data_IF_954653969529
#
_entry.id   IF_954653969529
#
_cell.length_a   1.000
_cell.length_b   1.000
_cell.length_c   1.000
_cell.angle_alpha   90.00
_cell.angle_beta   90.00
_cell.angle_gamma   90.00
#
_symmetry.space_group_name_H-M   'P 1'
#
loop_
_entity.id
_entity.type
_entity.pdbx_description
1 polymer ?
#
# COMPACT_ATOMS: atom_id res chain seq x y z
N UNK A 1 15.63 -24.23 5.71
CA UNK A 1 16.77 -23.32 6.81
C UNK A 1 15.84 -23.86 8.11
N UNK A 2 16.56 -23.62 9.52
CA UNK A 2 15.64 -23.57 10.75
C UNK A 2 15.15 -21.86 11.19
N UNK A 3 13.88 -21.73 10.97
CA UNK A 3 13.61 -20.86 12.01
C UNK A 3 13.99 -20.48 12.90
N UNK A 4 14.51 -19.37 13.49
CA UNK A 4 15.52 -18.56 14.62
C UNK A 4 14.35 -17.67 15.08
N UNK A 5 13.63 -17.98 16.68
CA UNK A 5 12.74 -17.31 17.13
C UNK A 5 13.17 -16.72 18.68
N UNK A 6 12.58 -15.24 18.26
CA UNK A 6 13.02 -14.52 19.55
C UNK A 6 12.06 -13.98 20.40
N UNK A 7 12.26 -13.40 21.53
CA UNK A 7 11.29 -12.94 22.91
C UNK A 7 11.46 -11.78 22.94
N UNK A 8 12.73 -10.60 22.98
CA UNK A 8 13.08 -9.82 22.66
C UNK A 8 13.64 -8.73 21.57
N UNK A 9 13.04 -8.01 21.09
CA UNK A 9 13.46 -6.99 19.94
C UNK A 9 15.11 -6.75 19.84
N UNK A 10 15.70 -6.42 20.91
CA UNK A 10 17.11 -6.38 21.30
C UNK A 10 17.92 -7.56 20.40
N UNK A 11 17.39 -8.46 20.96
CA UNK A 11 18.12 -10.12 20.23
C UNK A 11 17.58 -10.05 18.45
N UNK A 12 16.78 -9.47 18.19
CA UNK A 12 16.49 -9.71 16.81
C UNK A 12 17.43 -8.65 16.45
N UNK A 13 17.27 -7.27 16.62
CA UNK A 13 18.27 -6.56 16.01
C UNK A 13 19.92 -6.89 15.65
N UNK A 14 20.25 -7.37 16.93
CA UNK A 14 22.13 -7.91 16.67
C UNK A 14 22.22 -9.05 15.72
N UNK A 15 20.51 -9.30 15.06
CA UNK A 15 20.86 -10.47 13.59
C UNK A 15 20.92 -9.81 12.64
N UNK A 16 20.10 -8.74 12.71
CA UNK A 16 20.20 -8.21 11.86
C UNK A 16 21.22 -7.32 11.10
N UNK A 17 21.76 -8.34 10.45
CA UNK A 17 23.08 -7.69 10.00
C UNK A 17 22.88 -6.51 8.92
N UNK A 18 21.95 -6.54 7.94
CA UNK A 18 21.91 -5.64 6.91
C UNK A 18 21.27 -4.26 7.15
N UNK A 19 21.80 -3.80 6.49
CA UNK A 19 21.61 -2.27 6.82
C UNK A 19 20.22 -1.67 5.48
N UNK A 20 19.69 -3.19 5.36
CA UNK A 20 17.85 -2.35 4.46
C UNK A 20 17.12 -3.22 5.34
N UNK A 21 16.18 -2.75 5.49
CA UNK A 21 14.78 -3.13 6.37
C UNK A 21 13.56 -2.27 5.57
N UNK A 22 13.00 -3.58 5.03
CA UNK A 22 11.69 -2.89 4.56
C UNK A 22 10.14 -3.94 5.13
N UNK A 23 9.34 -2.80 5.09
CA UNK A 23 8.52 -3.09 6.26
C UNK A 23 7.36 -2.95 5.05
N UNK A 24 6.54 -4.41 5.21
CA UNK A 24 5.09 -4.35 4.15
C UNK A 24 3.90 -4.28 5.22
N UNK A 25 2.86 -3.58 4.97
CA UNK A 25 1.64 -3.12 4.92
C UNK A 25 0.62 -3.90 4.13
N UNK A 26 -0.57 -4.29 4.31
CA UNK A 26 -1.57 -4.56 3.36
C UNK A 26 -2.47 -5.33 4.51
N UNK A 27 -3.57 -6.11 3.54
CA UNK A 27 -4.71 -7.02 4.18
C UNK A 27 -4.17 -7.94 4.78
N UNK A 28 -4.75 -8.32 6.07
CA UNK A 28 -4.09 -9.62 7.00
C UNK A 28 -5.63 -10.02 7.16
N UNK A 29 -6.51 -9.44 7.15
CA UNK A 29 -7.52 -10.13 7.80
C UNK A 29 -8.55 -9.83 6.46
N UNK A 30 -8.33 -9.17 5.04
CA UNK A 30 -9.04 -9.53 3.61
C UNK A 30 -7.81 -10.22 2.96
N UNK A 31 -8.90 -10.69 1.80
CA UNK A 31 -8.01 -11.14 0.70
C UNK A 31 -8.12 -10.10 -0.40
N UNK A 32 -7.09 -9.62 -1.15
CA UNK A 32 -6.72 -9.07 -2.37
C UNK A 32 -7.99 -10.04 -3.41
N UNK A 33 -8.49 -8.87 -4.30
CA UNK A 33 -9.52 -9.39 -5.32
C UNK A 33 -9.01 -10.14 -6.74
N UNK A 34 -7.88 -9.09 -6.98
CA UNK A 34 -6.74 -9.26 -8.46
C UNK A 34 -5.61 -9.92 -8.16
N UNK A 35 -5.16 -10.70 -6.80
CA UNK A 35 -3.89 -10.71 -6.30
C UNK A 35 -2.78 -11.44 -7.66
N UNK A 36 -3.05 -12.30 -8.44
CA UNK A 36 -1.97 -12.79 -9.78
C UNK A 36 -2.03 -11.78 -10.56
N UNK A 37 -3.05 -11.27 -10.67
CA UNK A 37 -3.13 -10.17 -12.27
C UNK A 37 -2.64 -8.74 -11.74
N UNK A 38 -2.62 -8.31 -10.75
CA UNK A 38 -2.31 -6.86 -10.44
C UNK A 38 -1.38 -6.58 -9.29
N UNK A 39 -1.85 -7.49 -8.02
CA UNK A 39 -0.37 -7.63 -6.62
C UNK A 39 0.96 -8.27 -7.50
N UNK A 40 0.61 -9.35 -7.46
CA UNK A 40 2.27 -9.80 -7.70
C UNK A 40 3.05 -9.26 -9.22
N UNK A 41 2.33 -8.90 -9.84
CA UNK A 41 2.85 -8.08 -10.98
C UNK A 41 3.74 -6.62 -10.48
N UNK A 42 2.60 -5.90 -9.62
CA UNK A 42 3.15 -4.61 -9.45
C UNK A 42 4.22 -4.91 -8.19
N UNK A 43 3.79 -5.85 -7.41
CA UNK A 43 5.52 -6.14 -6.67
C UNK A 43 6.65 -6.25 -7.42
N UNK A 44 6.02 -7.72 -8.31
CA UNK A 44 7.74 -7.90 -9.08
C UNK A 44 8.33 -6.32 -10.07
N UNK A 45 7.49 -5.66 -10.45
CA UNK A 45 8.14 -4.16 -11.26
C UNK A 45 8.29 -3.35 -10.56
N UNK A 46 7.77 -3.35 -9.46
CA UNK A 46 7.62 -1.59 -8.25
C UNK A 46 8.56 -2.11 -6.72
N UNK A 47 8.62 -3.39 -6.55
CA UNK A 47 9.23 -3.40 -5.36
C UNK A 47 10.53 -4.36 -5.32
N UNK A 48 10.66 -5.65 -6.47
CA UNK A 48 11.80 -6.35 -6.10
C UNK A 48 13.16 -5.21 -6.73
N UNK A 49 12.95 -4.27 -7.91
CA UNK A 49 13.81 -3.62 -8.32
C UNK A 49 14.66 -2.70 -7.07
N UNK A 50 13.74 -2.43 -6.08
CA UNK A 50 14.03 -1.80 -4.76
C UNK A 50 14.99 -2.56 -3.64
N UNK A 51 14.84 -4.15 -3.36
CA UNK A 51 15.60 -4.62 -2.48
C UNK A 51 16.80 -5.04 -2.91
N UNK A 52 18.05 -4.38 -2.08
CA UNK A 52 19.22 -5.25 -2.39
C UNK A 52 19.60 -6.63 -1.86
N UNK A 53 20.42 -7.10 -2.12
CA UNK A 53 21.01 -8.39 -1.90
C UNK A 53 20.80 -8.25 -0.64
N UNK A 54 20.18 -9.39 -0.11
CA UNK A 54 20.25 -9.84 1.43
C UNK A 54 19.22 -8.79 2.18
N UNK A 55 18.76 -8.03 1.59
CA UNK A 55 17.70 -6.49 2.62
C UNK A 55 16.84 -7.89 3.25
N UNK A 56 16.19 -7.26 4.25
CA UNK A 56 15.31 -7.70 5.68
C UNK A 56 13.46 -7.15 5.06
N UNK A 57 12.76 -7.91 4.64
CA UNK A 57 11.64 -7.76 4.39
C UNK A 57 11.01 -8.46 5.85
N UNK A 58 10.10 -7.12 6.89
CA UNK A 58 9.66 -6.82 8.11
C UNK A 58 8.17 -7.40 7.36
N UNK A 59 7.31 -8.43 8.02
CA UNK A 59 5.89 -8.61 7.79
C UNK A 59 5.19 -8.95 9.28
N UNK A 60 3.80 -9.37 9.27
CA UNK A 60 2.98 -9.91 10.52
C UNK A 60 2.35 -11.15 10.62
N UNK A 61 2.44 -11.43 11.84
CA UNK A 61 2.60 -13.10 11.78
C UNK A 61 0.45 -13.51 11.01
N UNK A 62 0.39 -13.37 10.21
CA UNK A 62 -0.92 -13.70 9.36
C UNK A 62 -0.20 -15.08 8.93
N UNK A 63 -1.28 -16.17 8.91
CA UNK A 63 -1.13 -17.52 7.93
C UNK A 63 -1.44 -17.35 6.49
N UNK A 64 -0.35 -17.78 5.79
CA UNK A 64 -0.53 -18.17 4.34
C UNK A 64 -1.62 -18.56 3.88
N UNK A 65 -2.82 -18.15 3.00
CA UNK A 65 -3.78 -18.90 2.31
C UNK A 65 -3.92 -18.75 0.76
N UNK A 66 -3.98 -19.32 0.52
CA UNK A 66 -3.45 -19.66 -1.13
C UNK A 66 -4.90 -19.22 -1.78
N UNK A 67 -5.86 -19.18 -1.31
CA UNK A 67 -7.51 -19.27 -1.91
C UNK A 67 -7.49 -18.07 -1.42
N UNK A 68 -7.50 -17.47 -0.10
CA UNK A 68 -7.39 -16.03 0.21
C UNK A 68 -6.37 -15.12 0.19
N UNK A 69 -5.53 -14.38 -0.69
CA UNK A 69 -4.20 -13.87 -0.75
C UNK A 69 -4.38 -12.63 -0.21
N UNK A 70 -2.92 -13.01 1.38
CA UNK A 70 -3.03 -11.82 1.79
C UNK A 70 -1.75 -10.83 1.95
N UNK A 71 -1.48 -9.65 2.71
CA UNK A 71 0.20 -9.58 3.08
C UNK A 71 0.97 -10.08 3.02
N UNK A 72 0.49 -11.73 3.60
CA UNK A 72 1.87 -12.25 4.07
C UNK A 72 1.57 -13.75 2.67
N UNK A 73 1.08 -13.61 1.93
CA UNK A 73 1.13 -14.89 0.77
C UNK A 73 1.92 -13.52 -0.25
N UNK A 74 2.47 -12.02 -0.34
CA UNK A 74 2.71 -11.24 -0.82
C UNK A 74 4.63 -11.43 -0.63
N UNK A 75 4.98 -11.52 0.85
CA UNK A 75 6.08 -11.89 1.46
C UNK A 75 6.61 -13.24 1.07
N UNK A 76 5.79 -13.90 1.41
CA UNK A 76 6.00 -15.53 0.82
C UNK A 76 6.89 -15.14 -0.58
N UNK A 77 6.01 -14.88 -1.65
CA UNK A 77 6.17 -14.67 -3.00
C UNK A 77 7.45 -14.04 -3.45
N UNK A 78 7.91 -13.10 -2.31
CA UNK A 78 9.05 -12.53 -2.74
C UNK A 78 10.11 -13.02 -2.25
N UNK A 79 10.23 -13.65 -0.77
CA UNK A 79 10.97 -14.50 -0.58
C UNK A 79 10.88 -16.07 -1.44
N UNK A 80 10.19 -16.77 -2.55
CA UNK A 80 10.25 -17.48 -3.30
C UNK A 80 11.25 -16.69 -4.86
N UNK A 81 11.16 -15.64 -4.68
CA UNK A 81 11.60 -14.96 -5.75
C UNK A 81 13.02 -14.70 -5.59
N UNK A 82 13.40 -14.21 -4.68
CA UNK A 82 14.81 -13.85 -3.69
C UNK A 82 15.17 -14.73 -2.90
N UNK A 83 15.08 -15.62 -2.80
CA UNK A 83 15.61 -16.39 -1.87
C UNK A 83 16.58 -15.70 -0.76
N UNK A 84 17.79 -15.09 -1.28
CA UNK A 84 18.66 -13.86 -0.71
C UNK A 84 18.28 -13.01 0.64
N UNK A 85 16.85 -12.53 0.12
CA UNK A 85 16.08 -11.73 0.93
C UNK A 85 15.93 -12.56 2.26
N UNK A 86 15.96 -12.19 3.72
CA UNK A 86 15.91 -12.54 4.78
C UNK A 86 14.31 -11.55 5.22
N UNK A 87 13.59 -12.84 5.87
CA UNK A 87 12.37 -12.24 5.98
C UNK A 87 12.13 -12.57 7.91
N UNK A 88 11.85 -11.63 8.50
CA UNK A 88 11.37 -10.65 9.75
C UNK A 88 9.79 -11.08 9.95
N UNK A 89 9.31 -12.10 10.83
CA UNK A 89 7.83 -11.78 11.03
C UNK A 89 7.61 -11.54 12.54
N UNK A 90 6.86 -10.84 12.43
CA UNK A 90 6.83 -9.80 14.04
C UNK A 90 4.93 -10.62 14.24
N UNK A 91 5.08 -10.82 15.59
CA UNK A 91 3.73 -11.57 16.06
C UNK A 91 3.36 -11.64 17.42
N UNK A 92 2.07 -11.14 18.03
CA UNK A 92 1.92 -11.18 19.19
C UNK A 92 1.81 -12.84 19.64
N UNK A 93 2.39 -13.01 21.22
CA UNK A 93 3.12 -13.77 21.64
C UNK A 93 1.44 -15.43 21.79
N UNK A 94 0.02 -14.76 21.60
CA UNK A 94 -0.77 -15.73 21.08
C UNK A 94 -0.43 -16.27 20.02
N UNK A 95 -0.22 -15.90 19.00
CA UNK A 95 0.08 -16.58 17.67
C UNK A 95 0.89 -17.56 18.11
N UNK A 96 1.70 -17.84 19.02
CA UNK A 96 2.69 -19.23 18.93
C UNK A 96 2.01 -20.75 19.04
N UNK A 97 0.44 -20.49 19.20
CA UNK A 97 -0.07 -21.87 19.15
C UNK A 97 0.16 -22.11 17.55
N UNK A 98 -0.24 -21.31 16.49
CA UNK A 98 0.11 -21.55 15.09
C UNK A 98 0.98 -22.16 14.80
N UNK A 99 1.56 -23.20 13.85
CA UNK A 99 2.93 -23.05 13.24
C UNK A 99 3.66 -21.65 12.78
N UNK A 100 4.66 -21.73 13.33
CA UNK A 100 5.29 -20.43 12.24
C UNK A 100 5.03 -20.37 10.52
N UNK A 101 5.51 -19.27 9.90
CA UNK A 101 5.16 -18.67 8.71
C UNK A 101 6.84 -19.49 7.83
N UNK A 102 6.29 -20.65 6.95
CA UNK A 102 7.19 -21.38 6.89
C UNK A 102 8.41 -20.66 5.56
N UNK A 103 7.68 -19.44 5.33
CA UNK A 103 8.94 -18.17 4.43
C UNK A 103 9.54 -17.44 5.74
N UNK A 104 9.62 -17.42 6.91
CA UNK A 104 10.41 -16.78 7.40
C UNK A 104 11.55 -17.18 7.78
N UNK A 105 12.37 -16.12 8.15
CA UNK A 105 13.89 -16.67 8.71
C UNK A 105 13.74 -16.61 10.19
N UNK A 106 13.37 -15.35 10.60
CA UNK A 106 13.22 -14.90 11.99
C UNK A 106 11.90 -14.78 12.46
N UNK A 107 11.19 -15.07 13.81
CA UNK A 107 9.70 -14.94 14.07
C UNK A 107 10.18 -13.97 15.74
N UNK A 108 9.43 -13.39 15.53
CA UNK A 108 9.62 -12.54 16.99
C UNK A 108 8.28 -12.08 17.63
N UNK A 109 8.22 -12.74 18.72
CA UNK A 109 6.80 -13.09 19.24
C UNK A 109 6.94 -12.34 20.94
N UNK A 110 6.03 -10.87 20.84
CA UNK A 110 6.20 -10.15 21.85
C UNK A 110 4.72 -10.68 22.72
N UNK A 111 4.55 -9.80 24.10
CA UNK A 111 4.10 -9.82 25.02
C UNK A 111 3.14 -8.22 25.28
N UNK A 112 3.40 -7.72 24.37
CA UNK A 112 3.09 -6.19 24.11
C UNK A 112 2.00 -6.08 23.42
N UNK A 113 0.78 -6.63 23.81
CA UNK A 113 -0.32 -7.08 22.85
C UNK A 113 -2.07 -6.46 24.42
N UNK A 114 -2.97 -6.54 23.57
CA UNK A 114 -3.91 -5.79 24.43
C UNK A 114 -5.07 -6.59 23.74
N UNK A 115 -6.56 -7.20 24.33
CA UNK A 115 -7.63 -7.80 23.41
C UNK A 115 -8.20 -6.01 23.06
N UNK A 116 -8.50 -6.55 22.46
CA UNK A 116 -9.82 -5.16 21.39
C UNK A 116 -9.34 -4.56 19.66
N UNK A 117 -9.81 -3.93 19.36
CA UNK A 117 -10.06 -3.32 18.21
C UNK A 117 -8.80 -2.89 17.53
N UNK A 118 -7.47 -2.94 18.81
CA UNK A 118 -6.02 -3.02 18.45
C UNK A 118 -5.07 -3.63 18.65
N UNK A 119 -5.56 -4.93 19.00
CA UNK A 119 -4.86 -6.34 19.21
C UNK A 119 -3.84 -6.61 18.56
N UNK A 120 -3.61 -6.62 16.85
CA UNK A 120 -2.87 -6.90 16.21
C UNK A 120 -1.78 -5.30 15.59
N UNK A 121 -2.35 -4.26 16.21
CA UNK A 121 -1.54 -2.74 15.68
C UNK A 121 -2.60 -1.88 15.77
N UNK A 122 -1.62 -0.76 15.24
CA UNK A 122 -2.09 0.56 15.07
C UNK A 122 -1.97 1.82 16.39
N UNK A 123 -3.14 2.77 16.55
CA UNK A 123 -2.68 3.25 17.68
C UNK A 123 -4.23 3.15 19.15
N UNK A 124 -3.91 3.34 20.24
CA UNK A 124 -4.84 3.44 21.04
C UNK A 124 -5.18 4.04 21.70
N UNK A 125 -6.58 3.91 20.89
CA UNK A 125 -7.50 5.56 20.62
C UNK A 125 -7.82 6.53 22.21
N UNK A 126 -7.62 5.83 23.01
CA UNK A 126 -7.78 6.16 24.73
C UNK A 126 -5.93 7.35 25.02
N UNK A 127 -5.20 6.49 24.80
CA UNK A 127 -3.59 7.11 24.81
C UNK A 127 -3.13 7.90 23.81
N UNK A 128 -3.71 7.53 22.64
CA UNK A 128 -3.16 8.42 21.01
C UNK A 128 -1.35 7.05 21.09
N UNK A 129 -0.89 6.24 21.97
CA UNK A 129 0.41 5.65 21.83
C UNK A 129 0.33 4.37 21.02
N UNK A 130 1.40 3.83 19.84
CA UNK A 130 0.98 2.94 19.16
C UNK A 130 1.69 1.66 20.32
N UNK A 131 0.62 0.08 19.76
CA UNK A 131 0.34 -0.50 20.15
C UNK A 131 0.71 -1.90 19.41
N UNK A 132 1.04 -3.08 20.03
CA UNK A 132 0.77 -4.23 19.83
C UNK A 132 2.28 -4.32 18.52
N UNK A 133 1.88 -4.83 17.55
CA UNK A 133 2.60 -4.73 16.70
C UNK A 133 3.17 -3.60 15.85
N UNK A 134 2.51 -2.46 16.04
CA UNK A 134 2.93 -0.98 15.97
C UNK A 134 3.97 -0.61 16.63
N UNK A 135 3.71 -0.78 18.09
CA UNK A 135 5.01 0.15 18.73
C UNK A 135 6.18 -0.83 18.35
N UNK A 136 6.27 -2.30 18.08
CA UNK A 136 7.24 -3.16 18.11
C UNK A 136 7.90 -2.63 16.98
N UNK A 137 7.32 -2.73 15.57
CA UNK A 137 7.88 -2.08 14.39
C UNK A 137 8.67 -0.48 14.23
N UNK A 138 8.03 -0.14 15.66
CA UNK A 138 8.37 1.79 15.51
C UNK A 138 9.40 1.34 16.55
N UNK A 139 9.58 0.38 17.55
CA UNK A 139 11.13 0.38 18.12
C UNK A 139 12.37 -0.50 17.57
N UNK A 140 11.77 -1.24 16.67
CA UNK A 140 12.66 -1.65 15.73
C UNK A 140 13.50 -0.49 14.85
N UNK A 141 12.68 -0.08 14.11
CA UNK A 141 13.24 1.57 13.45
C UNK A 141 13.84 2.27 14.38
N UNK A 142 13.42 2.69 15.71
CA UNK A 142 14.42 3.34 16.33
C UNK A 142 15.70 2.57 17.10
N UNK A 143 16.18 1.03 17.15
CA UNK A 143 16.89 0.69 17.60
C UNK A 143 17.80 -0.11 16.56
N UNK A 144 17.78 -0.02 15.43
CA UNK A 144 18.29 -0.09 14.39
C UNK A 144 19.07 1.55 13.99
N UNK A 145 20.43 1.28 13.89
CA UNK A 145 21.56 2.56 13.66
C UNK A 145 21.01 3.57 12.23
N UNK A 146 20.53 2.47 11.35
CA UNK A 146 20.09 3.18 9.55
C UNK A 146 18.76 3.31 9.85
N UNK A 147 17.56 2.77 10.73
CA UNK A 147 16.69 2.46 10.59
C UNK A 147 15.85 1.27 9.27
N UNK A 148 14.29 1.85 9.75
CA UNK A 148 13.66 1.39 8.28
C UNK A 148 13.65 2.53 7.22
N UNK A 149 14.28 1.39 6.14
CA UNK A 149 14.59 2.36 4.31
C UNK A 149 13.28 2.60 4.01
N UNK A 150 12.38 1.71 3.80
CA UNK A 150 11.17 2.27 3.43
C UNK A 150 9.78 1.17 3.93
N UNK A 151 8.85 2.06 3.52
CA UNK A 151 7.33 0.80 4.09
C UNK A 151 6.51 0.64 2.75
N UNK A 152 6.50 -0.71 2.20
CA UNK A 152 5.65 -1.05 1.01
C UNK A 152 3.85 -1.11 1.36
N UNK A 153 3.02 -0.27 0.88
CA UNK A 153 1.73 -0.55 1.59
C UNK A 153 1.22 -0.61 0.24
N UNK A 154 0.31 -2.03 0.61
CA UNK A 154 -0.35 -3.03 -0.74
C UNK A 154 -2.11 -3.44 -0.29
N UNK A 155 -2.43 -2.02 -0.27
CA UNK A 155 -3.56 -1.88 0.35
C UNK A 155 -4.05 -1.97 1.86
N UNK A 156 -4.56 -1.88 2.76
CA UNK A 156 -4.77 -2.11 4.04
C UNK A 156 -6.33 -1.25 4.51
N UNK A 157 -6.63 -1.32 5.78
CA UNK A 157 -7.62 -0.89 6.43
C UNK A 157 -7.09 0.23 7.66
N UNK A 158 -7.95 0.74 8.15
CA UNK A 158 -8.23 1.84 9.65
C UNK A 158 -6.67 1.21 10.35
N UNK A 159 -6.06 0.22 10.53
CA UNK A 159 -4.76 0.01 11.53
C UNK A 159 -3.82 0.42 10.19
N UNK A 160 -3.57 -0.03 9.11
CA UNK A 160 -2.20 0.39 8.28
C UNK A 160 -2.88 2.16 8.05
N UNK A 161 -3.67 2.45 7.84
CA UNK A 161 -4.14 3.90 7.76
C UNK A 161 -3.44 4.74 8.88
N UNK A 162 -3.55 4.54 10.02
CA UNK A 162 -2.69 5.09 11.43
C UNK A 162 -1.37 4.41 11.38
N UNK A 163 -0.94 3.39 10.61
CA UNK A 163 0.55 3.27 10.79
C UNK A 163 1.16 4.39 9.77
N UNK A 164 0.47 4.20 8.24
CA UNK A 164 0.95 5.20 7.51
C UNK A 164 1.56 7.04 8.04
N UNK A 165 0.54 7.24 9.23
CA UNK A 165 0.52 8.21 9.62
C UNK A 165 1.98 8.69 10.60
N UNK A 166 1.91 7.24 11.23
CA UNK A 166 3.03 7.33 12.25
C UNK A 166 4.39 7.55 11.75
N UNK A 167 4.66 6.57 10.65
CA UNK A 167 5.81 6.24 10.19
C UNK A 167 6.19 7.42 9.22
N UNK A 168 4.63 8.65 8.64
CA UNK A 168 5.59 9.77 8.25
C UNK A 168 6.21 10.72 8.99
N UNK A 169 5.13 10.91 9.92
CA UNK A 169 5.10 11.46 10.78
C UNK A 169 5.86 12.20 11.73
N UNK A 170 5.95 10.55 12.29
CA UNK A 170 6.98 10.77 13.76
C UNK A 170 8.43 10.09 13.26
N UNK A 171 8.50 8.97 12.35
CA UNK A 171 9.46 7.97 12.04
C UNK A 171 9.85 8.45 10.69
N UNK A 172 9.21 9.17 9.91
CA UNK A 172 9.94 10.13 8.81
C UNK A 172 10.12 9.20 7.92
N UNK A 173 9.50 7.85 7.77
CA UNK A 173 10.32 6.68 7.14
C UNK A 173 9.54 6.82 5.17
N UNK A 174 10.21 6.83 4.37
CA UNK A 174 9.47 6.66 3.10
C UNK A 174 8.43 5.83 2.74
N UNK A 175 7.37 5.99 2.06
CA UNK A 175 6.01 5.01 1.86
C UNK A 175 5.88 5.50 0.49
N UNK A 176 5.71 4.04 -0.31
CA UNK A 176 4.91 3.71 -1.34
C UNK A 176 4.20 3.20 -1.27
N UNK A 177 2.84 3.52 -1.68
CA UNK A 177 1.53 3.06 -1.20
C UNK A 177 1.43 2.30 -2.97
N UNK A 178 0.68 1.20 -2.75
CA UNK A 178 -0.27 0.43 -3.91
C UNK A 178 -1.97 0.07 -3.21
N UNK A 179 -2.83 1.20 -3.81
CA UNK A 179 -3.88 1.03 -3.46
C UNK A 179 -4.91 -0.26 -4.03
N UNK A 180 -4.74 -1.48 -3.69
CA UNK A 180 -5.48 -2.39 -4.23
C UNK A 180 -6.92 -2.68 -3.55
N UNK A 181 -8.14 -3.70 -4.34
CA UNK A 181 -9.20 -3.66 -3.76
C UNK A 181 -9.47 -4.80 -3.02
N UNK A 182 -9.81 -5.11 -1.98
CA UNK A 182 -10.35 -6.40 -1.38
C UNK A 182 -11.26 -7.05 -2.25
N UNK A 183 -11.61 -8.31 -2.48
CA UNK A 183 -12.02 -9.52 -2.74
C UNK A 183 -13.17 -9.09 -2.22
N UNK A 184 -13.85 -8.77 -1.08
CA UNK A 184 -15.18 -8.70 -0.42
C UNK A 184 -15.01 -6.89 -0.62
N UNK A 185 -15.80 -5.94 -1.08
CA UNK A 185 -15.59 -4.63 -0.82
C UNK A 185 -16.94 -4.42 0.46
N UNK A 186 -16.57 -4.20 1.80
CA UNK A 186 -17.77 -3.41 2.48
C UNK A 186 -17.78 -2.04 2.43
N UNK A 187 -18.63 -1.54 2.58
CA UNK A 187 -18.45 -0.44 2.77
C UNK A 187 -18.00 0.43 3.67
N UNK A 188 -17.54 -0.26 4.82
CA UNK A 188 -15.74 0.06 5.54
C UNK A 188 -14.47 0.02 4.49
N UNK A 189 -14.54 -0.82 4.00
CA UNK A 189 -13.83 -0.82 2.95
C UNK A 189 -12.94 0.42 2.09
N UNK A 190 -14.67 0.71 1.63
CA UNK A 190 -14.85 1.83 0.83
C UNK A 190 -13.82 2.99 1.21
N UNK A 191 -14.61 3.13 2.98
CA UNK A 191 -13.95 4.29 3.50
C UNK A 191 -12.48 4.14 3.75
N UNK A 192 -11.78 3.28 4.18
CA UNK A 192 -10.73 2.98 4.30
C UNK A 192 -9.85 2.98 3.13
N UNK A 193 -10.19 2.81 1.93
CA UNK A 193 -9.30 2.97 0.48
C UNK A 193 -9.74 4.52 0.68
N UNK A 194 -10.87 5.41 0.68
CA UNK A 194 -11.56 6.68 0.30
C UNK A 194 -9.98 7.47 1.74
N UNK A 195 -9.72 7.33 2.54
CA UNK A 195 -8.86 7.74 3.89
C UNK A 195 -7.82 7.70 3.37
N UNK A 196 -7.20 6.39 2.73
CA UNK A 196 -5.79 6.14 2.32
C UNK A 196 -5.35 7.16 1.06
N UNK A 197 -6.45 7.62 -0.02
CA UNK A 197 -5.98 8.57 -0.80
C UNK A 197 -6.29 10.10 -0.44
N UNK A 198 -6.71 10.29 0.61
CA UNK A 198 -6.70 11.64 1.24
C UNK A 198 -5.60 11.99 1.85
N UNK A 199 -4.53 10.91 2.25
CA UNK A 199 -3.66 11.27 3.28
C UNK A 199 -2.19 11.54 2.36
N UNK A 200 -2.53 10.95 0.87
CA UNK A 200 -1.57 11.21 -0.44
C UNK A 200 -1.97 11.84 -1.70
N UNK A 201 -2.99 12.44 -1.57
CA UNK A 201 -3.25 13.44 -2.50
C UNK A 201 -3.05 14.69 -2.37
N UNK A 202 -1.58 15.66 -3.74
CA UNK A 202 -0.88 16.41 -3.30
C UNK A 202 -1.28 17.48 -2.79
N UNK A 203 -2.62 17.73 -3.03
CA UNK A 203 -3.67 18.90 -2.34
C UNK A 203 -4.81 19.13 -1.39
N UNK A 204 -4.77 17.86 -0.55
CA UNK A 204 -5.05 17.33 0.81
C UNK A 204 -4.11 18.17 2.10
N UNK A 205 -5.01 19.38 2.99
CA UNK A 205 -4.39 19.59 4.30
C UNK A 205 -3.30 18.56 4.77
N UNK A 206 -4.41 17.66 4.83
CA UNK A 206 -3.89 16.27 5.62
C UNK A 206 -2.68 14.80 4.68
N UNK A 207 -1.93 15.63 4.37
CA UNK A 207 -0.45 14.82 3.25
C UNK A 207 0.26 14.73 3.68
N UNK A 208 0.50 13.52 3.70
CA UNK A 208 2.06 12.53 4.28
C UNK A 208 3.13 13.14 3.66
N UNK A 209 4.33 13.74 3.91
CA UNK A 209 5.24 14.52 3.10
C UNK A 209 6.15 13.21 2.33
N UNK A 210 6.58 12.20 3.20
CA UNK A 210 7.04 11.37 2.63
C UNK A 210 6.67 10.04 2.13
N UNK A 211 5.00 10.10 1.40
CA UNK A 211 4.21 9.15 1.01
C UNK A 211 4.07 9.47 -0.66
N UNK A 212 4.34 8.19 -1.59
CA UNK A 212 4.27 8.35 -2.82
C UNK A 212 2.71 6.88 -3.05
N UNK A 213 2.10 7.48 -3.84
CA UNK A 213 0.77 6.96 -4.02
C UNK A 213 0.64 6.19 -5.74
N UNK A 214 0.64 5.30 -5.76
CA UNK A 214 0.50 4.74 -7.10
C UNK A 214 -0.93 3.96 -7.17
N UNK A 215 -2.13 4.20 -8.12
CA UNK A 215 -2.87 3.59 -8.65
C UNK A 215 -2.95 2.65 -9.57
N UNK A 216 -3.64 1.39 -9.39
CA UNK A 216 -3.46 0.50 -10.18
C UNK A 216 -5.23 0.38 -10.44
N UNK A 217 -5.70 0.82 -11.95
CA UNK A 217 -7.15 0.64 -12.09
C UNK A 217 -7.23 -0.55 -12.86
N UNK A 218 -7.48 -1.83 -11.97
CA UNK A 218 -7.88 -2.94 -13.21
C UNK A 218 -9.02 -3.15 -13.38
N UNK A 219 -9.54 -3.30 -14.80
CA UNK A 219 -10.37 -2.89 -15.94
C UNK A 219 -11.41 -1.90 -15.76
N UNK A 220 -11.84 -1.66 -16.76
CA UNK A 220 -12.60 -0.18 -16.56
C UNK A 220 -14.37 -0.28 -16.11
N UNK A 221 -14.85 -1.21 -15.12
CA UNK A 221 -15.79 -1.43 -14.48
C UNK A 221 -15.70 -0.60 -13.06
N UNK A 222 -14.40 -0.78 -12.75
CA UNK A 222 -14.38 0.16 -11.22
C UNK A 222 -14.10 1.65 -11.44
N UNK A 223 -13.71 2.00 -12.33
CA UNK A 223 -13.77 3.12 -13.13
C UNK A 223 -15.29 3.86 -13.21
N UNK A 224 -15.96 3.26 -14.06
CA UNK A 224 -17.41 3.18 -14.49
C UNK A 224 -17.84 3.70 -12.89
N UNK A 225 -17.83 3.03 -12.27
CA UNK A 225 -19.15 2.68 -11.00
C UNK A 225 -18.14 4.13 -9.94
N UNK A 226 -17.10 3.85 -10.09
CA UNK A 226 -16.52 5.26 -9.00
C UNK A 226 -16.83 6.62 -9.87
N UNK A 227 -16.87 7.12 -10.97
CA UNK A 227 -17.35 8.21 -11.82
C UNK A 227 -18.83 8.34 -11.63
N UNK A 228 -19.64 6.88 -11.69
CA UNK A 228 -20.94 7.20 -11.69
C UNK A 228 -21.30 7.39 -9.57
N UNK A 229 -20.51 7.30 -8.48
CA UNK A 229 -21.38 7.44 -7.31
C UNK A 229 -20.26 8.75 -7.39
N UNK A 230 -19.26 9.31 -7.49
CA UNK A 230 -18.25 10.56 -7.24
C UNK A 230 -19.15 12.08 -7.82
N UNK A 231 -19.07 11.58 -8.79
CA UNK A 231 -20.56 12.77 -9.60
C UNK A 231 -21.45 12.06 -10.16
N UNK A 232 -22.32 12.57 -9.43
CA UNK A 232 -24.16 12.53 -9.81
C UNK A 232 -24.24 13.75 -10.87
N UNK A 233 -24.77 12.92 -12.32
CA UNK A 233 -24.50 13.68 -13.03
C UNK A 233 -23.56 13.12 -14.29
N UNK A 234 -22.32 12.45 -14.18
CA UNK A 234 -21.70 12.06 -15.48
C UNK A 234 -22.42 10.56 -15.76
N UNK A 235 -23.13 10.96 -17.01
CA UNK A 235 -23.11 10.42 -17.83
C UNK A 235 -22.07 9.45 -18.99
N UNK A 236 -21.53 8.25 -19.18
CA UNK A 236 -20.45 8.15 -19.49
C UNK A 236 -21.25 7.40 -20.75
N UNK A 237 -21.93 8.07 -21.52
CA UNK A 237 -22.78 7.46 -23.06
C UNK A 237 -21.58 7.39 -24.20
N UNK A 238 -21.52 5.78 -24.15
CA UNK A 238 -21.10 4.93 -25.62
C UNK A 238 -21.84 5.87 -26.72
N UNK A 239 -21.43 6.51 -27.95
CA UNK A 239 -22.41 7.63 -28.40
C UNK A 239 -22.96 6.82 -28.97
N UNK A 240 -24.11 8.18 -29.28
CA UNK A 240 -24.96 7.98 -30.30
C UNK A 240 -25.15 9.65 -30.40
N UNK A 241 -25.61 9.62 -31.83
CA UNK A 241 -25.90 11.77 -31.57
C UNK A 241 -26.97 12.32 -31.23
N UNK A 242 -26.59 13.54 -30.68
CA UNK A 242 -27.86 14.17 -30.21
C UNK A 242 -27.98 15.34 -29.88
N UNK A 243 -28.14 16.39 -30.85
CA UNK A 243 -28.33 17.92 -30.52
C UNK A 243 -29.01 18.54 -29.28
N UNK A 244 -29.12 18.74 -27.97
CA UNK A 244 -29.27 20.03 -27.59
C UNK A 244 -28.59 20.91 -26.34
N UNK A 245 -28.15 22.08 -26.35
CA UNK A 245 -28.59 23.01 -25.29
C UNK A 245 -28.27 23.27 -23.90
N UNK A 246 -27.11 24.02 -23.57
CA UNK A 246 -27.07 24.85 -22.89
C UNK A 246 -26.01 24.86 -21.44
N UNK A 247 -25.63 25.92 -21.06
CA UNK A 247 -24.81 26.43 -19.95
C UNK A 247 -23.43 26.45 -20.16
N UNK A 248 -22.30 27.20 -20.29
CA UNK A 248 -21.31 28.12 -19.62
C UNK A 248 -20.68 27.36 -18.78
N UNK A 249 -19.72 26.66 -18.20
CA UNK A 249 -18.89 26.47 -17.24
C UNK A 249 -18.00 25.92 -17.51
N UNK A 250 -16.47 26.25 -17.85
CA UNK A 250 -14.95 25.48 -18.34
C UNK A 250 -14.68 24.46 -17.17
N UNK A 251 -15.42 23.26 -17.65
CA UNK A 251 -15.02 21.98 -16.73
C UNK A 251 -13.56 21.65 -17.62
N UNK A 252 -12.87 21.43 -16.43
CA UNK A 252 -11.42 20.92 -16.49
C UNK A 252 -11.45 19.20 -16.55
N UNK A 253 -11.59 18.52 -17.67
CA UNK A 253 -11.10 17.09 -17.47
C UNK A 253 -10.09 16.45 -17.57
N UNK A 254 -9.25 16.46 -16.52
CA UNK A 254 -8.04 15.89 -16.71
C UNK A 254 -8.12 14.13 -16.94
N UNK A 255 -8.18 13.81 -18.35
CA UNK A 255 -8.22 12.45 -18.58
C UNK A 255 -6.88 11.83 -18.88
N UNK A 256 -6.57 10.86 -17.65
CA UNK A 256 -5.66 9.58 -18.47
C UNK A 256 -6.08 8.06 -18.93
N UNK A 257 -6.18 8.80 -20.02
CA UNK A 257 -5.78 7.25 -20.54
C UNK A 257 -4.94 6.38 -21.07
N UNK A 258 -4.20 5.24 -20.27
CA UNK A 258 -3.51 4.01 -20.51
C UNK A 258 -3.71 3.40 -21.56
N UNK A 259 -2.90 3.06 -22.70
CA UNK A 259 -3.12 2.21 -23.99
C UNK A 259 -2.20 1.41 -23.65
N UNK A 260 -2.37 0.41 -24.31
CA UNK A 260 -1.54 -1.16 -23.49
C UNK A 260 -0.51 -1.50 -24.21
N UNK A 261 0.45 -0.42 -24.81
CA UNK A 261 1.82 -0.56 -25.21
C UNK A 261 2.04 0.67 -25.34
N UNK A 262 3.28 0.90 -24.68
CA UNK A 262 4.41 2.19 -24.86
C UNK A 262 3.71 3.66 -24.69
N UNK A 263 4.06 3.77 -23.47
CA UNK A 263 4.00 5.19 -22.60
C UNK A 263 3.20 5.81 -21.82
N UNK A 264 3.42 6.70 -21.17
CA UNK A 264 2.47 7.65 -20.33
C UNK A 264 2.27 8.91 -21.20
N UNK A 265 1.20 9.09 -21.61
CA UNK A 265 0.45 10.42 -22.16
C UNK A 265 -0.52 11.26 -21.32
N UNK A 266 0.06 12.59 -21.05
CA UNK A 266 -1.03 13.64 -20.21
C UNK A 266 -1.46 14.35 -21.42
N UNK A 267 -2.75 13.78 -21.56
CA UNK A 267 -3.63 14.89 -22.61
C UNK A 267 -4.32 16.04 -21.80
N UNK A 268 -4.29 17.19 -22.29
CA UNK A 268 -4.87 18.39 -22.11
C UNK A 268 -6.02 18.26 -22.43
N UNK A 269 -7.19 18.41 -22.13
CA UNK A 269 -8.27 18.57 -22.97
C UNK A 269 -9.39 20.16 -22.16
N UNK A 270 -9.14 21.01 -22.88
CA UNK A 270 -10.00 22.09 -22.80
C UNK A 270 -10.55 22.52 -23.70
N UNK A 271 -12.51 22.60 -23.48
CA UNK A 271 -13.32 23.16 -23.74
C UNK A 271 -12.98 25.05 -24.16
N UNK A 272 -12.77 25.19 -25.75
CA UNK A 272 -12.68 26.56 -26.31
C UNK A 272 -13.82 26.94 -27.23
N UNK A 273 -15.15 27.34 -26.82
CA UNK A 273 -16.07 27.85 -27.35
C UNK A 273 -17.16 26.45 -27.32
N UNK A 274 -17.79 26.05 -28.92
CA UNK A 274 -18.48 24.89 -29.25
C UNK A 274 -17.27 23.70 -29.11
N UNK A 275 -15.63 23.60 -29.63
CA UNK A 275 -14.69 22.69 -29.68
C UNK A 275 -13.89 22.17 -28.45
N UNK A 276 -14.13 21.26 -28.77
CA UNK A 276 -13.03 20.79 -27.55
C UNK A 276 -12.00 20.29 -28.17
N UNK A 277 -10.39 20.88 -27.65
CA UNK A 277 -9.08 21.19 -28.00
C UNK A 277 -8.52 19.97 -27.47
N UNK A 278 -7.77 19.41 -27.94
CA UNK A 278 -6.95 18.32 -27.45
C UNK A 278 -5.46 18.42 -27.90
N UNK A 279 -4.54 18.93 -26.47
CA UNK A 279 -3.27 19.39 -26.95
C UNK A 279 -2.14 18.12 -26.49
N UNK A 280 -1.56 17.86 -27.52
CA UNK A 280 -0.09 16.95 -27.12
C UNK A 280 0.51 17.38 -26.10
N UNK A 281 0.84 17.56 -24.57
CA UNK A 281 1.59 17.42 -23.95
C UNK A 281 3.25 16.79 -24.26
N UNK A 282 4.06 17.23 -24.94
CA UNK A 282 5.41 16.69 -25.03
C UNK A 282 6.19 16.27 -23.72
N UNK A 283 6.89 15.10 -24.11
CA UNK A 283 7.95 14.47 -22.87
C UNK A 283 8.79 15.36 -22.21
N UNK A 284 8.54 15.69 -21.09
CA UNK A 284 9.10 16.43 -20.34
C UNK A 284 10.39 15.18 -19.74
N UNK A 285 11.25 14.93 -20.23
CA UNK A 285 12.46 14.14 -19.09
C UNK A 285 12.75 15.29 -18.94
N UNK A 286 12.66 15.14 -17.82
CA UNK A 286 13.49 15.97 -16.25
C UNK A 286 14.90 15.19 -16.00
N UNK A 287 16.39 15.21 -16.82
CA UNK A 287 17.54 15.27 -16.17
C UNK A 287 17.24 16.70 -14.75
N UNK A 288 17.95 16.49 -13.79
CA UNK A 288 18.24 17.20 -13.18
C UNK A 288 19.97 16.46 -12.73
N UNK A 289 21.22 17.32 -12.80
CA UNK A 289 22.15 17.33 -12.58
C UNK A 289 22.16 17.78 -10.86
#
# INVERSE_FOLDING_TARGET
>A
MAIKRFRGIVAVVNELDQREVHLFFGYSSQSYRDFDRQVLPTVKEKVLPFLAHGATLVGFGDPVDERNPTISNVVRQIKEWRPDVKVLVIGISELRKLPDPSYADFVLYHDSWEEGEYKYGGVNPVTGEPCSNTKIWLELHHLLEWGVSKIWVLGGGKVTLQEMRLAAEEAQIPIDAFLFAPKRMTQRARGDIASLRSLCHPKSPSRLPNATLHFDFGSSSWLRTMLSTCLPGASASAGSEGKRGLTRGVKMVIAAVVGASAGFFVWWIHQSGSAWVVSRLKWLGLDLG
#
